data_IF_261421688085
#
_entry.id   IF_261421688085
#
_cell.length_a   1.000
_cell.length_b   1.000
_cell.length_c   1.000
_cell.angle_alpha   90.00
_cell.angle_beta   90.00
_cell.angle_gamma   90.00
#
_symmetry.space_group_name_H-M   'P 1'
#
loop_
_entity.id
_entity.type
_entity.pdbx_description
1 polymer ?
#
# COMPACT_ATOMS: atom_id res chain seq x y z
N UNK A 1 29.16 -5.44 13.09
CA UNK A 1 28.82 -6.74 14.46
C UNK A 1 28.95 -5.91 15.52
N UNK A 2 28.38 -5.50 16.48
CA UNK A 2 28.55 -5.12 17.52
C UNK A 2 28.56 -5.99 19.16
N UNK A 3 29.76 -6.09 19.20
CA UNK A 3 30.03 -7.38 20.31
C UNK A 3 29.75 -6.42 21.40
N UNK A 4 28.85 -7.09 22.52
CA UNK A 4 28.64 -6.79 23.94
C UNK A 4 28.88 -8.18 24.81
N UNK A 5 30.34 -8.21 24.60
CA UNK A 5 31.17 -9.51 25.03
C UNK A 5 31.33 -8.76 27.22
N UNK A 6 30.25 -9.11 27.93
CA UNK A 6 30.85 -8.46 29.08
C UNK A 6 29.57 -8.55 30.16
N UNK A 7 28.78 -9.28 30.19
CA UNK A 7 27.69 -9.87 31.26
C UNK A 7 27.28 -11.02 31.40
N UNK A 8 27.44 -12.13 32.20
CA UNK A 8 26.46 -12.76 32.71
C UNK A 8 25.11 -12.64 32.32
N UNK A 9 24.62 -13.85 31.64
CA UNK A 9 23.71 -14.77 31.37
C UNK A 9 21.94 -14.21 31.88
N UNK A 10 21.06 -14.08 30.67
CA UNK A 10 19.76 -13.99 30.98
C UNK A 10 19.28 -13.30 29.44
N UNK A 11 20.00 -12.03 28.68
CA UNK A 11 19.45 -12.03 27.37
C UNK A 11 20.57 -12.37 25.90
N UNK A 12 21.18 -13.79 26.52
CA UNK A 12 21.67 -14.20 25.61
C UNK A 12 20.68 -15.18 24.54
N UNK A 13 19.39 -14.23 24.21
CA UNK A 13 18.41 -14.80 23.56
C UNK A 13 18.64 -14.50 22.13
N UNK A 14 19.51 -14.97 20.93
CA UNK A 14 19.40 -14.13 19.70
C UNK A 14 17.93 -14.44 19.34
N UNK A 15 18.05 -12.66 19.42
CA UNK A 15 16.57 -12.63 18.34
C UNK A 15 15.81 -12.85 17.28
N UNK A 16 14.77 -13.73 17.34
CA UNK A 16 14.81 -14.35 16.12
C UNK A 16 14.06 -13.29 15.05
N UNK A 17 15.29 -12.97 14.11
CA UNK A 17 14.57 -12.16 12.58
C UNK A 17 13.27 -12.12 12.55
N UNK A 18 12.45 -12.76 13.00
CA UNK A 18 11.11 -12.76 13.03
C UNK A 18 10.19 -11.91 13.77
N UNK A 19 10.87 -11.18 14.82
CA UNK A 19 10.80 -10.47 15.65
C UNK A 19 10.52 -8.50 15.00
N UNK A 20 11.81 -8.85 13.40
CA UNK A 20 11.79 -7.70 13.07
C UNK A 20 10.51 -7.45 11.57
N UNK A 21 10.67 -9.19 11.21
CA UNK A 21 9.86 -9.20 9.60
C UNK A 21 8.46 -8.93 10.28
N UNK A 22 7.92 -9.86 11.17
CA UNK A 22 6.12 -9.63 11.50
C UNK A 22 5.92 -8.32 11.03
N UNK A 23 6.31 -7.16 11.92
CA UNK A 23 5.90 -6.06 12.18
C UNK A 23 5.92 -5.28 10.76
N UNK A 24 6.87 -5.82 10.52
CA UNK A 24 7.38 -4.97 8.65
C UNK A 24 6.60 -5.27 7.66
N UNK A 25 6.12 -6.45 7.70
CA UNK A 25 5.20 -7.19 6.80
C UNK A 25 3.89 -6.46 6.78
N UNK A 26 3.49 -6.39 8.56
CA UNK A 26 2.15 -6.01 8.47
C UNK A 26 2.22 -4.31 8.33
N UNK A 27 3.36 -3.97 8.38
CA UNK A 27 3.34 -2.10 8.04
C UNK A 27 3.18 -2.39 6.18
N UNK A 28 4.27 -2.94 6.01
CA UNK A 28 3.75 -2.95 4.03
C UNK A 28 2.45 -3.56 3.44
N UNK A 29 1.55 -4.11 4.47
CA UNK A 29 0.27 -4.77 4.00
C UNK A 29 -0.47 -3.63 4.20
N UNK A 30 -0.38 -2.90 5.53
CA UNK A 30 -1.23 -1.82 5.33
C UNK A 30 -1.08 -0.53 4.37
N UNK A 31 0.31 -0.15 4.32
CA UNK A 31 0.62 1.02 3.53
C UNK A 31 0.44 0.64 1.99
N UNK A 32 0.35 -1.11 1.47
CA UNK A 32 -0.42 -1.52 0.38
C UNK A 32 -2.36 -1.48 0.15
N UNK A 33 -2.54 -1.48 1.17
CA UNK A 33 -4.27 -1.71 1.42
C UNK A 33 -4.49 0.22 0.96
N UNK A 34 -3.84 0.80 1.58
CA UNK A 34 -3.90 2.54 1.62
C UNK A 34 -4.03 2.81 0.67
N UNK A 35 -2.56 2.17 -0.06
CA UNK A 35 -2.26 2.94 -1.31
C UNK A 35 -3.23 2.71 -2.92
N UNK A 36 -3.52 1.39 -2.87
CA UNK A 36 -4.58 0.50 -3.00
C UNK A 36 -5.96 1.62 -2.98
N UNK A 37 -6.44 1.82 -1.90
CA UNK A 37 -7.53 2.07 -1.67
C UNK A 37 -7.44 4.01 -2.38
N UNK A 38 -6.46 4.59 -2.31
CA UNK A 38 -6.07 6.04 -2.61
C UNK A 38 -6.40 5.85 -4.66
N UNK A 39 -5.54 4.92 -4.90
CA UNK A 39 -5.64 4.72 -6.51
C UNK A 39 -6.64 4.51 -6.72
N UNK A 40 -7.45 3.60 -5.97
CA UNK A 40 -8.92 2.94 -6.80
C UNK A 40 -9.90 4.17 -6.65
N UNK A 41 -9.90 5.08 -5.62
CA UNK A 41 -10.48 6.31 -5.62
C UNK A 41 -10.36 7.36 -6.44
N UNK A 42 -9.02 7.53 -7.00
CA UNK A 42 -8.68 8.44 -7.99
C UNK A 42 -9.21 7.73 -9.33
N UNK A 43 -9.07 6.15 -9.93
CA UNK A 43 -9.51 5.72 -10.63
C UNK A 43 -11.30 5.90 -10.77
N UNK A 44 -11.92 5.92 -9.96
CA UNK A 44 -13.36 5.82 -9.85
C UNK A 44 -13.69 7.32 -10.18
N UNK A 45 -13.11 8.50 -9.51
CA UNK A 45 -13.57 9.96 -10.20
C UNK A 45 -12.88 10.01 -11.48
N UNK A 46 -11.85 9.87 -12.11
CA UNK A 46 -11.44 9.52 -13.73
C UNK A 46 -12.62 8.48 -14.45
N UNK A 47 -12.72 7.75 -13.91
CA UNK A 47 -14.03 7.11 -14.53
C UNK A 47 -15.36 7.60 -15.20
N UNK A 48 -15.59 8.38 -13.83
CA UNK A 48 -16.57 9.16 -13.98
C UNK A 48 -16.85 10.18 -15.05
N UNK A 49 -15.48 10.94 -14.74
CA UNK A 49 -15.54 12.03 -15.74
C UNK A 49 -15.12 11.42 -17.19
N UNK A 50 -14.89 10.38 -17.84
CA UNK A 50 -14.63 10.02 -19.26
C UNK A 50 -16.04 9.26 -19.26
N UNK A 51 -17.25 8.94 -18.70
CA UNK A 51 -18.43 8.21 -18.72
C UNK A 51 -18.94 9.41 -19.43
N UNK A 52 -19.00 10.79 -18.66
CA UNK A 52 -19.51 12.08 -19.07
C UNK A 52 -18.91 12.53 -20.40
N UNK A 53 -17.83 12.51 -20.50
CA UNK A 53 -17.38 12.78 -21.84
C UNK A 53 -17.95 12.26 -23.46
N UNK A 54 -17.76 10.43 -23.10
CA UNK A 54 -18.08 9.50 -24.39
C UNK A 54 -19.81 9.63 -24.18
N UNK A 55 -20.26 10.15 -23.33
CA UNK A 55 -21.97 10.32 -24.06
C UNK A 55 -22.32 11.77 -24.70
N UNK A 56 -21.20 12.61 -24.01
CA UNK A 56 -21.29 13.80 -24.79
C UNK A 56 -20.89 13.87 -26.47
N UNK A 57 -20.13 13.33 -26.27
CA UNK A 57 -19.72 12.59 -28.16
C UNK A 57 -20.59 11.47 -28.44
N UNK A 58 -21.07 10.84 -27.85
CA UNK A 58 -21.85 9.69 -28.54
C UNK A 58 -23.44 10.44 -28.75
N UNK A 59 -23.96 11.51 -28.09
CA UNK A 59 -24.64 12.61 -28.41
C UNK A 59 -24.63 13.41 -29.84
N UNK A 60 -23.43 13.47 -29.94
CA UNK A 60 -23.41 14.90 -30.86
C UNK A 60 -22.96 13.97 -32.20
N UNK A 61 -22.48 12.98 -31.92
CA UNK A 61 -22.26 11.87 -33.05
C UNK A 61 -23.88 11.03 -33.65
N UNK A 62 -24.46 11.37 -32.67
CA UNK A 62 -26.08 11.03 -33.09
C UNK A 62 -26.35 11.75 -33.95
N UNK A 63 -26.24 13.47 -33.65
CA UNK A 63 -26.94 14.98 -33.87
C UNK A 63 -26.44 15.32 -35.41
N UNK A 64 -25.22 14.64 -35.90
CA UNK A 64 -24.43 15.09 -37.23
C UNK A 64 -25.15 13.52 -37.85
#
# INVERSE_FOLDING_TARGET
MVDLSGGHSAFQHSFNNSVFILPAVIVVFIVALVTYKLTSSLKLKQKREEERRRKKEEKLKKRN
#
